data_IF_502692762699
#
_entry.id   IF_502692762699
#
_cell.length_a   1.000
_cell.length_b   1.000
_cell.length_c   1.000
_cell.angle_alpha   90.00
_cell.angle_beta   90.00
_cell.angle_gamma   90.00
#
_symmetry.space_group_name_H-M   'P 1'
#
loop_
_entity.id
_entity.type
_entity.pdbx_description
1 polymer ?
#
# COMPACT_ATOMS: atom_id res chain seq x y z
N UNK A 1 -7.19 -15.88 -19.31
CA UNK A 1 -8.05 -16.70 -17.40
C UNK A 1 -9.33 -15.40 -17.27
N UNK A 2 -10.30 -16.00 -17.05
CA UNK A 2 -11.90 -15.03 -16.73
C UNK A 2 -12.02 -15.07 -15.13
N UNK A 3 -11.91 -14.72 -14.39
CA UNK A 3 -12.16 -14.74 -12.91
C UNK A 3 -13.11 -13.37 -12.10
N UNK A 4 -14.26 -14.24 -11.04
CA UNK A 4 -15.25 -12.76 -10.87
C UNK A 4 -14.81 -13.14 -9.48
N UNK A 5 -14.31 -11.03 -8.65
CA UNK A 5 -14.22 -11.47 -7.21
C UNK A 5 -15.71 -10.67 -6.54
N UNK A 6 -15.93 -10.96 -5.79
CA UNK A 6 -16.73 -9.97 -5.01
C UNK A 6 -16.12 -8.73 -4.36
N UNK A 7 -16.38 -7.91 -4.31
CA UNK A 7 -16.03 -6.39 -3.47
C UNK A 7 -16.79 -6.47 -1.96
N UNK A 8 -16.21 -6.54 -1.15
CA UNK A 8 -16.92 -6.76 -0.01
C UNK A 8 -17.24 -5.08 0.70
N UNK A 9 -15.88 -4.45 0.54
CA UNK A 9 -16.02 -3.35 1.56
C UNK A 9 -14.59 -2.56 0.17
N UNK A 10 -14.14 -1.22 0.70
CA UNK A 10 -13.26 -0.69 0.17
C UNK A 10 -13.11 0.72 0.79
N UNK A 11 -11.66 1.09 1.14
CA UNK A 11 -10.82 2.75 1.35
C UNK A 11 -9.59 2.60 0.78
N UNK A 12 -9.65 3.88 -0.05
CA UNK A 12 -8.61 4.86 -0.29
C UNK A 12 -8.22 6.02 0.54
N UNK A 13 -6.55 6.24 0.26
CA UNK A 13 -6.53 7.69 0.80
C UNK A 13 -5.66 8.10 -0.22
N UNK A 14 -5.34 9.28 -0.58
CA UNK A 14 -4.45 10.04 -0.87
C UNK A 14 -4.19 11.95 -0.31
N UNK A 15 -3.54 12.29 -1.14
CA UNK A 15 -3.83 14.06 -0.47
C UNK A 15 -4.73 14.30 -1.25
N UNK A 16 -6.03 14.96 -0.22
CA UNK A 16 -7.04 16.03 -0.52
C UNK A 16 -8.20 14.88 -0.66
N UNK A 17 -7.95 13.30 -0.17
CA UNK A 17 -8.67 12.69 -0.93
C UNK A 17 -8.90 11.49 0.15
N UNK A 18 -9.74 11.41 0.80
CA UNK A 18 -10.11 10.33 2.51
C UNK A 18 -11.57 9.38 2.07
N UNK A 19 -12.35 9.84 1.96
CA UNK A 19 -13.71 9.65 1.96
C UNK A 19 -14.21 9.08 0.96
N UNK A 20 -15.12 7.73 0.23
CA UNK A 20 -15.89 7.66 -0.75
C UNK A 20 -16.09 8.39 -1.61
N UNK A 21 -16.93 10.10 -1.30
CA UNK A 21 -17.66 10.79 -1.93
C UNK A 21 -16.79 12.09 -2.36
N UNK A 22 -15.27 12.32 -1.65
CA UNK A 22 -14.69 12.53 -2.11
C UNK A 22 -13.68 11.59 -3.66
N UNK A 23 -13.46 10.70 -3.07
CA UNK A 23 -13.04 9.57 -4.51
C UNK A 23 -13.71 9.51 -5.48
N UNK A 24 -15.10 9.70 -5.21
CA UNK A 24 -16.26 9.59 -6.41
C UNK A 24 -16.19 10.67 -7.15
N UNK A 25 -16.10 11.92 -6.37
CA UNK A 25 -16.27 13.77 -7.04
C UNK A 25 -15.03 13.44 -7.69
N UNK A 26 -13.97 12.87 -7.53
CA UNK A 26 -12.54 12.94 -7.82
C UNK A 26 -12.62 11.85 -9.44
N UNK A 27 -12.93 10.91 -9.09
CA UNK A 27 -13.24 9.98 -10.72
C UNK A 27 -13.78 10.41 -11.46
N UNK A 28 -14.67 11.16 -11.45
CA UNK A 28 -15.80 11.98 -12.66
C UNK A 28 -15.04 13.49 -13.25
N UNK A 29 -13.91 13.56 -12.17
CA UNK A 29 -13.23 15.00 -13.01
C UNK A 29 -11.81 14.45 -13.52
N UNK A 30 -11.69 13.50 -13.24
CA UNK A 30 -9.85 13.45 -13.70
C UNK A 30 -8.54 13.47 -14.03
N UNK A 31 -8.99 14.67 -12.68
CA UNK A 31 -7.77 15.34 -12.53
C UNK A 31 -7.16 14.95 -11.72
N UNK A 32 -5.63 15.24 -11.88
CA UNK A 32 -4.47 15.07 -11.02
C UNK A 32 -4.78 15.12 -9.90
N UNK A 33 -4.58 14.56 -8.87
CA UNK A 33 -4.28 14.42 -7.58
C UNK A 33 -3.56 15.47 -6.75
N UNK A 34 -3.06 16.57 -6.46
CA UNK A 34 -2.45 17.96 -5.94
C UNK A 34 -1.48 17.34 -4.62
N UNK A 35 -0.15 16.70 -4.98
CA UNK A 35 0.50 15.92 -3.80
C UNK A 35 1.06 17.05 -2.78
N UNK A 36 0.10 18.63 -2.92
CA UNK A 36 0.35 19.48 -1.72
C UNK A 36 -0.68 19.74 -0.70
N UNK A 37 -1.67 18.69 -1.37
CA UNK A 37 -3.00 18.72 -0.59
C UNK A 37 -2.88 17.76 0.63
N UNK A 38 -3.22 18.21 1.96
CA UNK A 38 -3.01 17.19 3.28
C UNK A 38 -3.56 15.96 3.16
N UNK A 39 -2.92 15.07 3.90
CA UNK A 39 -3.05 13.99 4.18
C UNK A 39 -4.28 13.65 5.40
N UNK A 40 -5.17 13.21 4.91
CA UNK A 40 -6.21 12.15 6.37
C UNK A 40 -5.57 12.10 7.32
N UNK A 41 -5.83 12.33 8.77
CA UNK A 41 -5.38 11.83 9.86
C UNK A 41 -5.47 10.22 10.26
N UNK A 42 -3.79 9.86 10.54
CA UNK A 42 -3.96 8.58 10.74
C UNK A 42 -5.40 8.57 12.33
N UNK A 43 -5.96 7.66 12.40
CA UNK A 43 -7.15 6.79 12.99
C UNK A 43 -6.93 5.96 13.87
N UNK A 44 -6.02 4.55 13.45
CA UNK A 44 -6.16 3.53 13.64
C UNK A 44 -4.36 3.34 14.34
N UNK A 45 -3.71 4.19 13.78
CA UNK A 45 -2.11 3.62 13.57
C UNK A 45 -1.86 4.19 14.73
N UNK A 46 -1.35 3.28 15.77
CA UNK A 46 -0.70 3.51 17.25
C UNK A 46 0.66 4.78 16.79
N UNK A 47 0.76 5.94 17.37
CA UNK A 47 1.18 6.71 17.37
C UNK A 47 2.98 6.49 17.32
N UNK A 48 3.42 5.71 17.77
CA UNK A 48 4.98 5.17 18.05
C UNK A 48 4.93 4.31 17.17
N UNK A 49 4.41 3.00 16.43
CA UNK A 49 4.43 2.55 15.33
C UNK A 49 4.28 3.67 13.54
N UNK A 50 3.26 4.38 14.05
CA UNK A 50 3.61 5.79 12.65
C UNK A 50 4.88 6.22 12.57
N UNK A 51 5.56 6.84 14.18
CA UNK A 51 6.51 7.55 13.13
C UNK A 51 7.75 6.74 12.69
N UNK A 52 7.67 5.26 12.71
CA UNK A 52 8.97 4.12 12.02
C UNK A 52 8.36 3.98 11.10
N UNK A 53 7.57 4.47 10.41
CA UNK A 53 6.92 3.86 8.92
C UNK A 53 7.42 5.16 7.81
N UNK A 54 7.38 5.26 6.71
CA UNK A 54 7.54 6.12 5.64
C UNK A 54 5.81 6.37 5.51
N UNK A 55 5.96 7.30 4.20
CA UNK A 55 4.76 8.09 4.25
C UNK A 55 3.47 6.79 3.34
N UNK A 56 3.97 6.26 2.51
CA UNK A 56 2.79 5.10 1.64
C UNK A 56 2.45 4.23 3.11
N UNK A 57 3.65 3.27 3.94
CA UNK A 57 3.60 2.21 4.87
C UNK A 57 2.50 2.61 5.97
N UNK A 58 2.71 4.18 6.49
CA UNK A 58 1.69 4.65 7.42
C UNK A 58 0.41 4.80 7.01
N UNK A 59 -0.25 5.04 5.51
CA UNK A 59 -1.30 4.74 5.27
C UNK A 59 -2.14 3.36 4.81
N UNK A 60 -1.02 2.31 4.48
CA UNK A 60 -1.56 1.53 4.19
C UNK A 60 -1.65 0.38 5.90
N UNK A 61 -0.81 0.78 6.80
CA UNK A 61 -1.34 0.17 8.21
C UNK A 61 -2.31 0.73 8.67
N UNK A 62 -2.76 2.14 8.49
CA UNK A 62 -3.46 2.23 9.33
C UNK A 62 -4.68 2.17 8.83
N UNK A 63 -5.10 2.54 7.19
CA UNK A 63 -6.25 1.69 6.75
C UNK A 63 -6.41 0.05 6.68
N UNK A 64 -5.33 -0.92 6.58
CA UNK A 64 -5.32 -1.91 7.02
C UNK A 64 -6.01 -2.17 8.06
N UNK A 65 -5.32 -1.77 9.44
CA UNK A 65 -6.33 -1.80 10.86
C UNK A 65 -7.46 -1.38 11.17
N UNK A 66 -7.71 -0.49 10.31
CA UNK A 66 -9.29 -0.12 10.61
C UNK A 66 -10.22 -1.42 9.25
N UNK A 67 -9.57 -1.83 8.93
CA UNK A 67 -10.63 -2.94 7.81
C UNK A 67 -10.48 -4.11 8.68
N UNK A 68 -9.06 -4.35 9.61
CA UNK A 68 -8.92 -5.85 10.05
C UNK A 68 -10.02 -5.60 11.49
N UNK A 69 -10.43 -4.29 12.18
CA UNK A 69 -10.96 -4.61 13.35
C UNK A 69 -12.64 -4.39 12.73
N UNK A 70 -13.05 -4.27 11.19
CA UNK A 70 -14.42 -3.67 10.68
C UNK A 70 -14.76 -4.75 10.36
N UNK A 71 -13.57 -5.92 9.87
CA UNK A 71 -14.19 -7.67 9.31
C UNK A 71 -13.11 -8.35 9.99
N UNK A 72 -13.80 -9.63 9.72
CA UNK A 72 -12.83 -10.98 9.97
C UNK A 72 -12.36 -11.07 8.51
N UNK A 73 -10.79 -10.71 8.85
CA UNK A 73 -9.61 -10.88 7.46
C UNK A 73 -9.00 -12.64 7.74
N UNK A 74 -8.84 -13.22 7.18
CA UNK A 74 -8.55 -14.35 6.75
C UNK A 74 -6.68 -14.30 6.36
N UNK A 75 -6.62 -13.51 5.51
CA UNK A 75 -5.56 -13.69 4.54
C UNK A 75 -5.12 -11.97 4.38
N UNK A 76 -4.29 -11.93 4.07
CA UNK A 76 -3.50 -10.29 3.51
C UNK A 76 -2.94 -10.23 2.47
N UNK A 77 -2.73 -9.59 1.62
CA UNK A 77 -1.98 -9.34 0.61
C UNK A 77 -1.85 -7.94 0.44
N UNK A 78 -0.30 -7.62 0.34
CA UNK A 78 0.39 -6.11 0.43
C UNK A 78 0.94 -5.88 -1.05
N UNK A 79 0.51 -4.97 -1.74
CA UNK A 79 1.39 -4.96 -2.47
C UNK A 79 1.85 -3.17 -3.04
N UNK A 80 3.06 -2.90 -3.26
CA UNK A 80 3.78 -1.93 -3.81
C UNK A 80 4.56 -1.86 -4.91
N UNK A 81 4.93 -1.37 -6.11
CA UNK A 81 5.17 -1.40 -6.78
C UNK A 81 6.95 -0.54 -5.98
N UNK A 82 7.21 0.27 -5.29
CA UNK A 82 8.33 0.80 -4.68
C UNK A 82 8.67 0.50 -3.39
N UNK A 83 7.36 0.03 -2.85
CA UNK A 83 7.50 -0.53 -1.56
C UNK A 83 8.40 0.74 -0.42
N UNK A 84 9.48 0.46 0.18
CA UNK A 84 10.03 1.43 1.60
C UNK A 84 11.31 2.09 0.21
N UNK A 85 10.65 2.65 -1.10
CA UNK A 85 12.23 3.31 -1.69
C UNK A 85 12.96 4.33 -1.00
N UNK A 86 11.50 5.38 -0.30
CA UNK A 86 12.08 6.48 0.70
C UNK A 86 13.18 5.79 2.00
N UNK A 87 13.17 5.00 2.39
CA UNK A 87 14.22 4.61 2.63
C UNK A 87 14.90 3.69 2.38
N UNK A 88 14.94 2.99 1.42
CA UNK A 88 16.27 3.08 0.53
C UNK A 88 17.18 3.66 -0.21
N UNK A 89 16.32 5.04 -0.45
CA UNK A 89 17.36 6.22 -0.88
C UNK A 89 17.93 6.61 0.20
N UNK A 90 17.56 6.92 1.74
CA UNK A 90 18.00 7.17 2.68
C UNK A 90 19.55 6.54 3.01
N UNK A 91 19.44 5.35 2.81
CA UNK A 91 20.19 4.05 3.68
C UNK A 91 21.79 4.15 2.18
N UNK A 92 20.99 4.69 1.08
CA UNK A 92 22.01 4.79 -0.39
C UNK A 92 23.07 5.68 0.37
N UNK A 93 22.25 7.41 0.29
CA UNK A 93 22.43 8.39 0.78
C UNK A 93 23.55 8.46 1.94
N UNK A 94 23.52 7.48 3.16
CA UNK A 94 24.17 7.14 3.86
C UNK A 94 25.45 6.67 3.56
N UNK A 95 25.10 5.65 3.02
CA UNK A 95 26.57 4.44 2.72
C UNK A 95 27.39 5.59 1.56
N UNK A 96 26.85 6.36 0.26
CA UNK A 96 27.46 7.02 0.13
C UNK A 96 28.67 8.35 0.41
N UNK A 97 27.47 8.37 1.77
CA UNK A 97 28.48 9.65 2.54
C UNK A 97 29.72 9.22 3.60
N UNK A 98 29.79 7.69 3.80
CA UNK A 98 30.30 6.66 4.12
C UNK A 98 29.98 6.83 5.53
N UNK A 99 28.89 7.00 5.97
CA UNK A 99 28.57 7.46 7.66
C UNK A 99 27.82 5.38 7.64
N UNK A 100 27.87 5.38 8.93
CA UNK A 100 27.34 4.00 9.55
C UNK A 100 25.36 3.88 9.25
N UNK A 101 25.27 2.94 8.39
CA UNK A 101 23.58 2.77 8.00
C UNK A 101 23.09 2.82 9.79
N UNK A 102 21.61 2.98 9.96
CA UNK A 102 20.78 3.12 11.31
C UNK A 102 20.08 1.43 10.75
N UNK A 103 20.67 0.25 12.02
CA UNK A 103 20.11 -0.51 12.19
C UNK A 103 18.43 -0.68 11.77
N UNK A 104 17.45 0.21 12.74
CA UNK A 104 16.49 0.42 12.17
C UNK A 104 15.79 0.95 10.99
N UNK A 105 16.52 1.89 10.18
CA UNK A 105 16.56 2.08 8.94
C UNK A 105 16.41 0.86 8.11
N UNK A 106 17.91 -0.10 8.38
CA UNK A 106 17.75 -1.20 7.66
C UNK A 106 16.66 -2.78 7.96
N UNK A 107 16.51 -2.73 9.09
CA UNK A 107 15.61 -3.95 9.37
C UNK A 107 13.88 -3.41 8.50
N UNK A 108 13.65 -1.83 8.35
CA UNK A 108 12.12 -1.51 7.97
C UNK A 108 12.37 -1.28 6.28
N UNK A 109 13.44 -1.78 5.71
CA UNK A 109 13.74 -1.73 4.43
C UNK A 109 13.02 -2.34 3.31
N UNK A 110 12.76 -3.43 4.21
CA UNK A 110 12.29 -4.44 3.61
C UNK A 110 11.01 -4.15 2.88
N UNK A 111 10.40 -5.05 1.49
CA UNK A 111 9.50 -4.92 1.38
C UNK A 111 7.83 -5.32 1.98
N UNK A 112 8.07 -6.42 2.96
CA UNK A 112 6.83 -6.52 3.66
C UNK A 112 7.12 -6.00 5.01
N UNK A 113 8.13 -4.80 5.09
CA UNK A 113 7.65 -4.12 6.56
C UNK A 113 6.48 -3.85 6.87
N UNK A 114 5.92 -2.92 5.99
CA UNK A 114 4.54 -2.19 6.03
C UNK A 114 3.21 -3.89 6.30
N UNK A 115 3.31 -4.69 6.04
CA UNK A 115 2.41 -5.91 6.34
C UNK A 115 2.70 -6.68 7.86
N UNK A 116 3.82 -6.55 7.80
CA UNK A 116 4.72 -7.01 9.52
C UNK A 116 4.27 -5.74 10.21
N UNK A 117 4.40 -4.89 10.01
CA UNK A 117 3.90 -3.87 11.12
C UNK A 117 2.21 -3.98 11.42
N UNK A 118 1.35 -3.93 10.10
CA UNK A 118 0.38 -4.52 10.68
C UNK A 118 -0.14 -5.97 11.33
N UNK A 119 0.29 -6.76 10.92
CA UNK A 119 0.04 -7.59 12.04
C UNK A 119 0.77 -7.69 13.58
N UNK A 120 1.73 -6.91 13.96
CA UNK A 120 1.97 -6.39 15.07
C UNK A 120 0.98 -5.82 15.78
N UNK A 121 0.94 -4.40 14.81
CA UNK A 121 0.21 -3.78 15.95
C UNK A 121 -1.57 -4.02 16.16
N UNK A 122 -1.94 -4.95 15.06
CA UNK A 122 -2.91 -5.80 14.80
C UNK A 122 -3.39 -6.62 16.34
N UNK A 123 -1.94 -7.13 16.86
CA UNK A 123 -2.22 -8.27 17.52
C UNK A 123 -2.23 -9.83 17.11
N UNK A 124 -2.24 -9.75 15.58
CA UNK A 124 -3.21 -11.13 15.07
C UNK A 124 -1.93 -11.93 14.22
N UNK A 125 -1.76 -13.50 14.27
CA UNK A 125 -1.50 -14.06 13.25
C UNK A 125 -2.18 -13.79 12.05
N UNK A 126 -2.26 -13.24 11.19
CA UNK A 126 -2.78 -13.48 9.64
C UNK A 126 -1.76 -13.42 8.69
N UNK A 127 -1.84 -14.71 7.77
CA UNK A 127 -1.55 -15.13 6.77
C UNK A 127 -1.43 -14.13 5.81
N UNK A 128 0.30 -13.55 5.19
CA UNK A 128 0.21 -12.83 4.78
C UNK A 128 1.37 -12.42 3.73
N UNK A 129 1.00 -11.92 2.08
CA UNK A 129 2.07 -11.86 1.23
C UNK A 129 2.30 -10.77 0.84
N UNK A 130 3.69 -10.25 0.39
CA UNK A 130 3.85 -8.88 -0.54
C UNK A 130 4.30 -9.22 -1.39
N UNK A 131 3.89 -8.38 -2.76
CA UNK A 131 4.00 -8.31 -4.15
C UNK A 131 4.49 -7.38 -4.51
N UNK A 132 5.52 -7.54 -5.49
CA UNK A 132 5.64 -6.46 -5.87
C UNK A 132 6.39 -6.69 -7.80
N UNK A 133 5.84 -6.08 -8.24
CA UNK A 133 5.94 -6.62 -9.65
C UNK A 133 5.80 -5.47 -11.08
N UNK A 134 6.78 -4.75 -10.47
CA UNK A 134 6.94 -3.29 -11.31
C UNK A 134 5.22 -3.02 -12.32
N UNK A 135 5.59 -2.92 -12.96
CA UNK A 135 4.22 -1.86 -13.58
C UNK A 135 2.32 -3.20 -13.67
N UNK A 136 3.26 -4.42 -13.15
CA UNK A 136 1.62 -5.11 -13.11
C UNK A 136 1.94 -5.69 -11.68
N UNK A 137 2.27 -4.68 -10.46
CA UNK A 137 1.72 -5.07 -9.00
C UNK A 137 0.77 -5.48 -8.97
N UNK A 138 -0.30 -4.49 -9.48
CA UNK A 138 -1.88 -4.39 -8.89
C UNK A 138 -2.61 -5.62 -9.61
N UNK A 139 -2.51 -5.81 -10.54
CA UNK A 139 -2.61 -7.06 -11.74
C UNK A 139 -2.02 -8.18 -11.17
N UNK A 140 -1.41 -8.59 -10.18
CA UNK A 140 -0.57 -9.94 -9.88
C UNK A 140 -0.78 -10.08 -8.61
N UNK A 141 -1.02 -9.20 -7.86
CA UNK A 141 -1.85 -9.24 -6.03
C UNK A 141 -3.02 -9.26 -6.31
N UNK A 142 -3.51 -8.94 -7.71
CA UNK A 142 -4.99 -10.14 -7.41
C UNK A 142 -4.79 -11.79 -7.85
N UNK A 143 -4.31 -11.86 -9.20
CA UNK A 143 -3.10 -12.93 -8.70
C UNK A 143 -3.16 -14.22 -7.60
N UNK A 144 -2.35 -12.99 -6.90
CA UNK A 144 -2.02 -13.59 -5.40
C UNK A 144 -3.85 -13.93 -4.16
N UNK A 145 -4.01 -12.43 -4.41
CA UNK A 145 -6.09 -12.96 -3.63
C UNK A 145 -6.10 -14.00 -4.39
N UNK A 146 -6.22 -14.41 -5.27
CA UNK A 146 -7.13 -15.19 -6.05
C UNK A 146 -6.64 -16.73 -5.65
N UNK A 147 -5.26 -16.83 -5.74
CA UNK A 147 -4.76 -17.88 -5.24
C UNK A 147 -4.58 -18.57 -3.92
N UNK A 148 -4.84 -17.56 -2.84
CA UNK A 148 -5.49 -17.72 -1.84
C UNK A 148 -6.77 -17.84 -1.41
N UNK A 149 -7.64 -17.47 -1.53
CA UNK A 149 -8.73 -17.81 -2.13
C UNK A 149 -9.44 -19.19 -2.62
N UNK A 150 -8.64 -19.71 -3.38
CA UNK A 150 -8.59 -21.21 -4.19
C UNK A 150 -8.01 -21.87 -2.95
N UNK A 151 -6.71 -21.75 -2.21
CA UNK A 151 -6.35 -22.16 -1.05
C UNK A 151 -7.43 -22.54 0.12
N UNK A 152 -8.72 -21.71 0.22
CA UNK A 152 -9.96 -22.28 1.12
C UNK A 152 -9.67 -20.59 2.47
N UNK A 153 -8.89 -19.57 2.03
CA UNK A 153 -9.11 -18.01 3.04
C UNK A 153 -10.45 -17.66 2.03
N UNK A 154 -11.43 -17.19 3.27
CA UNK A 154 -12.76 -17.03 2.58
C UNK A 154 -12.95 -15.46 2.53
N UNK A 155 -11.89 -14.83 3.35
CA UNK A 155 -12.11 -13.30 3.21
C UNK A 155 -10.73 -12.76 2.98
N UNK A 156 -9.87 -12.49 1.95
CA UNK A 156 -8.41 -11.38 1.59
C UNK A 156 -8.20 -10.35 1.59
N UNK A 157 -7.79 -9.50 2.38
CA UNK A 157 -7.77 -8.32 2.66
C UNK A 157 -6.53 -7.86 1.12
N UNK A 158 -7.23 -7.01 0.58
CA UNK A 158 -6.05 -6.27 -0.38
C UNK A 158 -5.07 -5.09 -0.26
N UNK A 159 -4.31 -4.59 0.09
CA UNK A 159 -3.68 -3.49 0.40
C UNK A 159 -2.40 -3.15 -0.63
N UNK A 160 -3.25 -1.96 -1.58
CA UNK A 160 -1.84 -1.41 -2.72
C UNK A 160 -1.48 -0.52 -2.38
N UNK A 161 -0.48 0.17 -2.02
CA UNK A 161 -0.14 1.53 -1.91
C UNK A 161 1.71 1.37 -2.30
N UNK A 162 1.59 2.88 -2.23
CA UNK A 162 3.34 3.06 -2.57
C UNK A 162 3.45 4.88 -1.43
N UNK A 163 4.89 5.46 -1.66
CA UNK A 163 4.66 6.25 -0.96
C UNK A 163 5.23 7.06 -1.65
N UNK A 164 6.01 8.00 -1.08
CA UNK A 164 6.57 10.09 -1.87
C UNK A 164 7.77 9.02 -2.23
N UNK A 165 7.74 9.61 -3.69
CA UNK A 165 9.21 9.21 -4.93
C UNK A 165 10.03 10.20 -4.28
N UNK A 166 11.54 9.81 -3.91
CA UNK A 166 12.78 10.61 -4.14
C UNK A 166 12.64 11.77 -5.24
N UNK A 167 13.07 13.08 -5.18
CA UNK A 167 13.26 13.66 -5.84
C UNK A 167 13.98 13.34 -7.14
N UNK A 168 15.27 12.55 -6.97
CA UNK A 168 16.15 11.65 -7.97
C UNK A 168 15.06 11.54 -9.35
N UNK A 169 13.83 10.17 -8.36
CA UNK A 169 13.20 9.55 -9.56
C UNK A 169 12.40 10.13 -10.61
N UNK A 170 11.88 11.93 -10.08
CA UNK A 170 11.22 12.78 -10.66
C UNK A 170 12.37 13.47 -12.08
N UNK A 171 13.62 13.15 -11.78
CA UNK A 171 14.60 14.56 -12.42
C UNK A 171 15.34 13.63 -13.29
N UNK A 172 15.78 12.22 -12.99
CA UNK A 172 15.77 11.21 -13.84
C UNK A 172 15.01 11.10 -15.09
N UNK A 173 15.20 10.99 -16.56
CA UNK A 173 14.73 10.79 -17.53
C UNK A 173 14.44 9.52 -17.91
N UNK A 174 13.94 9.09 -16.91
CA UNK A 174 13.13 7.70 -17.22
C UNK A 174 11.79 7.75 -17.94
N UNK A 175 11.55 7.56 -19.10
CA UNK A 175 10.20 7.69 -19.74
C UNK A 175 9.35 6.67 -18.54
N UNK A 176 8.56 7.39 -17.95
CA UNK A 176 7.53 7.08 -16.85
C UNK A 176 5.98 7.42 -17.40
N UNK A 177 6.16 8.19 -18.65
CA UNK A 177 5.26 8.45 -20.06
C UNK A 177 4.31 6.98 -20.15
N UNK A 178 4.66 6.05 -20.02
CA UNK A 178 3.83 4.60 -19.50
C UNK A 178 2.90 4.95 -18.42
N UNK A 179 2.48 5.66 -17.72
CA UNK A 179 2.18 5.39 -16.13
C UNK A 179 1.23 7.01 -15.61
N UNK A 180 0.64 7.56 -17.10
CA UNK A 180 -0.18 8.89 -17.37
C UNK A 180 0.57 10.11 -16.04
N UNK A 181 1.37 11.30 -16.55
CA UNK A 181 1.13 12.52 -16.07
C UNK A 181 1.25 12.10 -14.58
N UNK A 182 2.09 12.57 -13.57
CA UNK A 182 2.06 12.77 -12.21
C UNK A 182 1.67 11.95 -11.39
N UNK A 183 2.40 10.48 -10.57
CA UNK A 183 2.13 10.05 -9.60
C UNK A 183 3.12 10.30 -8.52
N UNK A 184 3.27 11.59 -8.16
CA UNK A 184 4.04 11.44 -6.58
C UNK A 184 2.80 10.91 -5.40
N UNK A 185 2.01 10.28 -5.99
CA UNK A 185 0.61 9.97 -5.23
C UNK A 185 0.99 8.54 -3.71
N UNK A 186 1.02 9.49 -2.81
CA UNK A 186 0.87 8.88 -1.65
C UNK A 186 -0.44 8.13 -1.77
N UNK A 187 -0.72 6.74 -2.25
CA UNK A 187 -1.77 6.04 -2.63
C UNK A 187 -2.18 4.56 -1.68
N UNK A 188 -2.99 4.54 -0.75
CA UNK A 188 -3.40 3.55 -0.48
C UNK A 188 -4.66 2.56 -0.75
N UNK A 189 -4.61 1.70 -1.48
CA UNK A 189 -6.13 0.95 -1.97
C UNK A 189 -6.41 -0.17 -1.18
N UNK A 190 -7.27 0.18 -0.75
CA UNK A 190 -7.51 -1.62 0.39
C UNK A 190 -8.89 -1.87 -0.21
N UNK A 191 -8.81 -3.36 -0.41
CA UNK A 191 -10.10 -3.56 -0.43
C UNK A 191 -10.42 -4.98 -0.18
N UNK A 192 -11.51 -5.67 0.18
CA UNK A 192 -11.76 -6.76 0.57
C UNK A 192 -12.36 -7.32 -0.39
N UNK A 193 -11.88 -9.01 -0.63
CA UNK A 193 -12.43 -9.67 -1.77
C UNK A 193 -12.41 -10.90 -1.18
N UNK A 194 -13.99 -11.54 -1.74
CA UNK A 194 -14.50 -12.65 -1.65
C UNK A 194 -14.45 -13.25 -3.06
N UNK A 195 -13.95 -14.67 -3.22
CA UNK A 195 -14.30 -15.29 -4.61
C UNK A 195 -16.14 -15.56 -4.58
N UNK A 196 -16.72 -15.62 -5.25
CA UNK A 196 -17.76 -16.43 -5.50
C UNK A 196 -17.66 -17.42 -6.27
N UNK A 197 -18.12 -18.72 -5.50
CA UNK A 197 -18.16 -20.22 -6.36
C UNK A 197 -19.18 -19.81 -7.98
N UNK A 198 -18.74 -19.98 -9.14
CA UNK A 198 -19.24 -20.10 -10.09
C UNK A 198 -20.17 -21.59 -9.93
N UNK A 199 -21.09 -21.27 -10.20
CA UNK A 199 -22.59 -22.08 -10.52
C UNK A 199 -22.32 -23.09 -11.82
#
# INVERSE_FOLDING_TARGET
MKFTLTLIDWQARAPGLSDADEWQAWSRRSDAIDPAAPLAKLTDLPMMTARRLNSGSRLAVDLGLMMLRKHRIDAVVYSSRHGELERNFRILQTLAAEQPVSPTDFAMSVHNSAVGNLTIAARQPVVSSSVSAGMDTFQQSLCDVLSLLHAGYSRVLLVDFDGLLPDFYHAGRWDLDLWGKNRAEVTARIGTVKAREAE
#
